data_IF_824321404613
#
_entry.id   IF_824321404613
#
_cell.length_a   1.000
_cell.length_b   1.000
_cell.length_c   1.000
_cell.angle_alpha   90.00
_cell.angle_beta   90.00
_cell.angle_gamma   90.00
#
_symmetry.space_group_name_H-M   'P 1'
#
loop_
_entity.id
_entity.type
_entity.pdbx_description
1 polymer ?
#
# COMPACT_ATOMS: atom_id res chain seq x y z
N UNK A 1 -26.52 17.93 -38.44
CA UNK A 1 -25.53 18.11 -39.14
C UNK A 1 -24.79 18.24 -38.31
N UNK A 2 -23.43 17.10 -39.81
CA UNK A 2 -22.31 17.15 -38.62
C UNK A 2 -21.38 18.43 -38.39
N UNK A 3 -20.54 18.56 -37.50
CA UNK A 3 -20.12 20.24 -36.92
C UNK A 3 -18.80 19.91 -37.12
N UNK A 4 -18.11 18.44 -36.72
CA UNK A 4 -16.64 18.19 -36.51
C UNK A 4 -16.32 17.12 -37.62
N UNK A 5 -15.62 17.10 -38.21
CA UNK A 5 -15.03 16.08 -38.92
C UNK A 5 -13.36 15.92 -38.80
N UNK A 6 -12.63 15.13 -39.45
CA UNK A 6 -11.07 14.95 -39.38
C UNK A 6 -10.53 15.93 -40.20
N UNK A 7 -9.21 16.57 -39.94
CA UNK A 7 -8.37 17.29 -40.95
C UNK A 7 -7.91 16.49 -41.98
N UNK A 8 -7.53 15.15 -41.83
CA UNK A 8 -7.58 14.50 -43.21
C UNK A 8 -8.19 13.08 -43.25
N UNK A 9 -8.36 12.44 -44.36
CA UNK A 9 -9.32 11.54 -44.50
C UNK A 9 -10.70 11.40 -44.82
N UNK A 10 -11.42 10.55 -45.41
CA UNK A 10 -12.74 10.60 -45.37
C UNK A 10 -13.75 10.18 -44.61
N UNK A 11 -14.31 11.27 -43.95
CA UNK A 11 -15.63 10.33 -42.37
C UNK A 11 -16.91 9.98 -43.26
N UNK A 12 -16.91 8.83 -43.05
CA UNK A 12 -18.40 8.25 -43.60
C UNK A 12 -19.87 8.99 -42.84
N UNK A 13 -20.22 9.41 -43.98
CA UNK A 13 -21.57 10.63 -43.27
C UNK A 13 -22.37 9.35 -42.74
N UNK A 14 -22.32 8.14 -42.82
CA UNK A 14 -23.67 7.25 -42.14
C UNK A 14 -23.13 6.91 -40.28
N UNK A 15 -21.93 7.30 -40.13
CA UNK A 15 -21.56 6.93 -38.77
C UNK A 15 -21.79 8.49 -37.71
N UNK A 16 -22.36 7.63 -36.56
CA UNK A 16 -22.96 8.90 -35.48
C UNK A 16 -21.91 8.94 -34.20
N UNK A 17 -21.20 10.14 -35.09
CA UNK A 17 -19.89 10.20 -34.06
C UNK A 17 -18.22 9.53 -34.07
N UNK A 18 -17.50 10.48 -34.21
CA UNK A 18 -16.44 9.47 -34.12
C UNK A 18 -15.43 10.39 -33.32
N UNK A 19 -14.70 9.59 -32.44
CA UNK A 19 -13.95 10.06 -31.08
C UNK A 19 -12.73 11.38 -31.20
N UNK A 20 -13.37 12.44 -30.64
CA UNK A 20 -11.91 13.63 -30.12
C UNK A 20 -10.53 12.98 -30.66
N UNK A 21 -10.35 13.33 -31.74
CA UNK A 21 -8.99 13.45 -32.51
C UNK A 21 -8.28 14.83 -32.37
N UNK A 22 -6.77 14.78 -31.70
CA UNK A 22 -6.28 16.27 -31.88
C UNK A 22 -6.60 17.07 -33.37
N UNK A 23 -6.95 16.43 -34.60
CA UNK A 23 -6.49 17.28 -35.54
C UNK A 23 -7.99 17.45 -36.23
N UNK A 24 -9.20 17.87 -35.83
CA UNK A 24 -10.72 17.62 -36.42
C UNK A 24 -10.41 19.22 -36.28
N UNK A 25 -11.51 19.77 -37.26
CA UNK A 25 -11.85 20.92 -37.85
C UNK A 25 -13.28 20.88 -37.49
N UNK A 26 -13.46 21.90 -37.25
CA UNK A 26 -15.02 22.57 -37.35
C UNK A 26 -15.35 22.77 -39.31
N UNK A 27 -16.97 22.54 -39.11
CA UNK A 27 -17.76 22.20 -40.25
C UNK A 27 -18.91 22.59 -39.78
N UNK A 28 -19.69 22.99 -41.24
CA UNK A 28 -21.32 23.48 -41.02
C UNK A 28 -21.42 24.55 -39.46
N UNK A 29 -20.54 25.13 -39.30
CA UNK A 29 -20.64 25.86 -37.85
C UNK A 29 -20.10 27.64 -38.46
N UNK A 30 -20.55 27.71 -39.61
CA UNK A 30 -20.41 29.21 -40.25
C UNK A 30 -19.25 30.05 -40.06
N UNK A 31 -18.71 31.10 -39.49
CA UNK A 31 -17.62 31.99 -39.43
C UNK A 31 -16.87 30.99 -39.26
N UNK A 32 -16.87 29.72 -38.32
CA UNK A 32 -16.05 28.99 -37.77
C UNK A 32 -15.38 27.67 -38.07
N UNK A 33 -15.84 28.13 -39.79
CA UNK A 33 -15.77 26.43 -40.51
C UNK A 33 -14.43 26.49 -41.26
N UNK A 34 -13.76 25.18 -40.72
CA UNK A 34 -12.40 25.43 -41.46
C UNK A 34 -11.04 25.50 -39.96
N UNK A 35 -12.06 25.67 -39.29
CA UNK A 35 -10.99 25.47 -37.50
C UNK A 35 -10.78 24.69 -36.95
N UNK A 36 -9.58 24.24 -36.10
CA UNK A 36 -8.89 23.80 -35.60
C UNK A 36 -10.35 23.68 -34.55
N UNK A 37 -11.09 22.28 -34.07
CA UNK A 37 -12.02 22.48 -33.19
C UNK A 37 -11.29 22.90 -31.76
N UNK A 38 -10.04 22.77 -30.98
CA UNK A 38 -9.92 23.30 -29.64
C UNK A 38 -9.42 25.18 -30.15
N UNK A 39 -8.62 25.57 -30.97
CA UNK A 39 -8.97 26.73 -31.36
C UNK A 39 -10.61 27.14 -31.80
N UNK A 40 -11.56 26.27 -32.49
CA UNK A 40 -12.90 26.81 -32.97
C UNK A 40 -13.87 26.72 -31.93
N UNK A 41 -13.76 26.04 -30.51
CA UNK A 41 -14.16 26.27 -29.39
C UNK A 41 -14.17 27.79 -28.95
N UNK A 42 -12.29 27.88 -28.89
CA UNK A 42 -12.32 28.87 -27.72
C UNK A 42 -12.72 30.25 -28.65
N UNK A 43 -12.81 30.37 -29.94
CA UNK A 43 -13.56 31.62 -30.70
C UNK A 43 -14.92 31.77 -30.40
N UNK A 44 -15.41 30.79 -30.60
CA UNK A 44 -16.93 30.66 -30.52
C UNK A 44 -17.19 31.22 -28.95
N UNK A 45 -16.41 30.91 -27.65
CA UNK A 45 -16.48 30.89 -26.74
C UNK A 45 -16.41 32.55 -26.88
N UNK A 46 -15.36 33.29 -26.82
CA UNK A 46 -15.07 34.63 -27.54
C UNK A 46 -16.32 35.70 -27.93
N UNK A 47 -16.85 34.99 -28.68
CA UNK A 47 -18.18 35.40 -29.39
C UNK A 47 -19.07 36.15 -28.73
N UNK A 48 -19.25 34.46 -28.13
CA UNK A 48 -20.06 34.89 -27.31
C UNK A 48 -20.18 35.56 -25.75
N UNK A 49 -19.09 35.89 -25.37
CA UNK A 49 -18.80 36.75 -24.31
C UNK A 49 -18.90 38.17 -24.86
N UNK A 50 -18.47 38.65 -26.27
CA UNK A 50 -18.70 39.73 -26.87
C UNK A 50 -20.06 40.41 -27.18
N UNK A 51 -20.78 38.98 -27.38
CA UNK A 51 -22.33 39.87 -27.34
C UNK A 51 -23.09 39.31 -26.02
N UNK A 52 -22.22 39.30 -25.02
CA UNK A 52 -22.73 38.95 -23.79
C UNK A 52 -24.10 37.71 -23.66
N UNK A 53 -23.33 36.74 -24.34
CA UNK A 53 -24.21 35.47 -24.17
C UNK A 53 -23.56 34.33 -23.55
N UNK A 54 -21.94 34.17 -23.62
CA UNK A 54 -21.67 33.77 -22.80
C UNK A 54 -20.15 34.19 -21.82
N UNK A 55 -19.99 33.26 -21.38
CA UNK A 55 -18.21 33.14 -20.55
C UNK A 55 -17.44 32.06 -20.59
N UNK A 56 -16.06 31.83 -20.63
CA UNK A 56 -15.69 31.08 -20.41
C UNK A 56 -16.16 30.82 -19.01
N UNK A 57 -15.78 29.13 -18.61
CA UNK A 57 -16.33 28.76 -17.51
C UNK A 57 -15.20 27.42 -17.30
N UNK A 58 -15.03 27.51 -15.88
CA UNK A 58 -14.27 26.23 -15.26
C UNK A 58 -14.98 25.41 -14.46
N UNK A 59 -15.78 24.09 -14.90
CA UNK A 59 -16.59 23.56 -14.49
C UNK A 59 -15.89 21.94 -13.82
N UNK A 60 -15.87 22.18 -12.16
CA UNK A 60 -15.42 20.47 -11.86
C UNK A 60 -16.92 19.39 -11.28
N UNK A 61 -16.14 18.06 -11.65
CA UNK A 61 -16.97 16.66 -11.30
C UNK A 61 -17.28 16.94 -10.12
N UNK A 62 -16.00 17.44 -8.91
CA UNK A 62 -16.38 17.06 -7.82
C UNK A 62 -17.18 18.09 -7.35
N UNK A 63 -18.19 17.66 -6.22
CA UNK A 63 -19.52 18.43 -5.88
C UNK A 63 -18.90 18.46 -4.23
N UNK A 64 -19.54 19.45 -3.60
CA UNK A 64 -19.61 19.73 -2.06
C UNK A 64 -20.07 18.45 -1.58
N UNK A 65 -19.32 17.93 -0.11
CA UNK A 65 -19.80 17.26 0.66
C UNK A 65 -20.98 17.18 1.67
N UNK A 66 -21.87 17.06 1.05
CA UNK A 66 -22.98 16.74 1.95
C UNK A 66 -22.61 15.58 3.21
N UNK A 67 -22.12 16.18 4.48
CA UNK A 67 -21.95 14.97 5.56
C UNK A 67 -23.10 14.87 6.54
N UNK A 68 -24.22 15.70 6.65
CA UNK A 68 -25.33 15.38 6.90
C UNK A 68 -25.96 13.79 7.12
N UNK A 69 -26.79 13.18 7.71
CA UNK A 69 -27.09 11.77 7.56
C UNK A 69 -27.96 11.49 8.57
N UNK A 70 -29.06 11.28 8.22
CA UNK A 70 -30.79 10.90 8.84
C UNK A 70 -30.15 9.17 9.71
N UNK A 71 -29.38 9.19 10.70
CA UNK A 71 -29.05 7.86 11.41
C UNK A 71 -28.49 8.54 12.61
N UNK A 72 -29.09 7.42 13.39
CA UNK A 72 -28.37 7.56 15.13
C UNK A 72 -27.31 7.57 14.99
N UNK A 73 -26.44 6.30 14.57
CA UNK A 73 -25.70 6.00 15.25
C UNK A 73 -24.25 6.98 14.51
N UNK A 74 -23.99 8.35 14.55
CA UNK A 74 -23.13 9.55 14.81
C UNK A 74 -22.63 10.58 15.63
N UNK A 75 -21.87 11.38 15.57
CA UNK A 75 -21.73 12.01 16.07
C UNK A 75 -22.38 13.33 15.88
N UNK A 76 -23.73 13.74 16.73
CA UNK A 76 -24.69 15.07 16.44
C UNK A 76 -23.77 16.49 15.92
N UNK A 77 -24.55 16.94 15.09
CA UNK A 77 -24.18 18.27 14.14
C UNK A 77 -24.53 19.36 15.49
N UNK A 78 -23.32 19.77 15.99
CA UNK A 78 -23.51 21.28 17.23
C UNK A 78 -24.12 22.64 16.63
N UNK A 79 -25.65 22.34 16.47
CA UNK A 79 -26.44 23.33 15.26
C UNK A 79 -27.67 23.64 15.97
N UNK A 80 -27.85 24.53 16.27
CA UNK A 80 -29.64 24.76 16.72
C UNK A 80 -30.17 25.51 15.68
N UNK A 81 -31.50 25.69 15.47
CA UNK A 81 -32.23 26.03 14.67
C UNK A 81 -32.93 26.84 15.31
N UNK A 82 -33.36 28.01 15.72
CA UNK A 82 -34.57 29.29 15.88
C UNK A 82 -35.08 30.19 14.92
N UNK A 83 -36.07 29.89 15.55
CA UNK A 83 -37.41 30.89 14.22
C UNK A 83 -36.94 32.30 14.09
N UNK A 84 -36.25 32.86 15.49
CA UNK A 84 -35.89 34.39 15.80
C UNK A 84 -34.77 34.66 15.29
N UNK A 85 -33.42 33.84 15.19
CA UNK A 85 -31.97 33.77 15.20
C UNK A 85 -31.59 33.05 13.53
N UNK A 86 -32.13 32.22 13.34
CA UNK A 86 -31.92 31.38 12.27
C UNK A 86 -31.11 30.60 12.81
N UNK A 87 -29.71 29.84 12.11
CA UNK A 87 -29.23 28.68 12.75
C UNK A 87 -27.99 29.28 13.35
N UNK A 88 -27.82 28.50 14.69
CA UNK A 88 -27.05 29.20 14.98
C UNK A 88 -26.19 27.59 16.33
N UNK A 89 -24.75 28.17 15.96
CA UNK A 89 -24.05 27.19 16.38
C UNK A 89 -23.94 26.99 17.77
N UNK A 90 -23.68 25.71 18.54
CA UNK A 90 -23.53 25.13 20.09
C UNK A 90 -22.37 26.13 20.33
N UNK A 91 -22.61 26.37 21.49
CA UNK A 91 -21.16 26.92 22.28
C UNK A 91 -20.39 26.15 22.63
N UNK A 92 -18.78 26.23 22.64
CA UNK A 92 -17.82 25.87 22.91
C UNK A 92 -18.02 24.95 24.43
N UNK A 93 -18.65 25.50 25.52
CA UNK A 93 -18.30 25.55 26.55
C UNK A 93 -19.64 24.29 26.80
N UNK A 94 -20.69 24.31 25.72
CA UNK A 94 -21.85 23.40 25.60
C UNK A 94 -21.43 21.97 24.96
N UNK A 95 -19.93 21.84 24.30
CA UNK A 95 -19.63 20.58 23.80
C UNK A 95 -19.10 19.39 25.03
N UNK A 96 -19.29 18.05 24.72
CA UNK A 96 -19.39 17.80 23.26
C UNK A 96 -21.22 17.46 23.52
N UNK A 97 -21.54 17.85 22.13
CA UNK A 97 -23.47 17.47 22.18
C UNK A 97 -23.46 16.16 21.92
N UNK A 98 -23.61 15.47 23.26
CA UNK A 98 -24.01 13.65 23.50
C UNK A 98 -25.18 13.13 22.72
N UNK A 99 -25.24 12.12 22.03
CA UNK A 99 -25.90 11.38 21.53
C UNK A 99 -27.01 10.74 22.74
N UNK A 100 -28.60 10.73 22.84
CA UNK A 100 -29.47 10.39 23.70
C UNK A 100 -29.54 9.01 23.65
N UNK A 101 -29.88 8.25 24.44
CA UNK A 101 -30.42 6.66 24.50
C UNK A 101 -31.86 6.85 24.32
N UNK A 102 -32.27 6.02 22.71
CA UNK A 102 -33.02 5.75 22.14
C UNK A 102 -33.45 4.64 21.98
N UNK A 103 -34.72 3.95 22.41
CA UNK A 103 -35.00 2.82 22.24
C UNK A 103 -35.08 2.40 20.63
N UNK A 104 -35.65 2.98 20.08
CA UNK A 104 -35.98 2.93 18.81
C UNK A 104 -35.86 3.70 17.50
N UNK A 105 -34.43 3.20 16.75
CA UNK A 105 -33.48 4.07 16.41
C UNK A 105 -33.60 3.30 14.97
N UNK A 106 -34.97 2.57 14.68
CA UNK A 106 -35.02 2.15 13.04
C UNK A 106 -35.49 3.88 11.89
N UNK A 107 -34.89 3.16 10.86
CA UNK A 107 -35.41 4.05 9.64
C UNK A 107 -36.61 4.12 9.91
N UNK A 108 -37.57 5.41 9.63
CA UNK A 108 -39.12 4.95 9.41
C UNK A 108 -39.14 6.58 8.49
N UNK A 109 -38.15 7.36 8.02
CA UNK A 109 -38.12 8.42 6.16
C UNK A 109 -38.50 9.70 7.15
N UNK A 110 -38.12 9.91 8.63
CA UNK A 110 -37.56 10.95 9.73
C UNK A 110 -36.20 10.74 10.28
N UNK A 111 -35.02 11.72 11.14
CA UNK A 111 -34.16 11.04 11.50
C UNK A 111 -34.30 10.68 12.63
N UNK A 112 -33.96 9.64 12.77
CA UNK A 112 -34.08 8.88 14.29
C UNK A 112 -34.25 9.79 15.75
N UNK A 113 -32.82 10.92 15.63
CA UNK A 113 -33.17 12.13 16.46
C UNK A 113 -34.18 13.36 17.01
N UNK A 114 -35.20 12.72 16.06
CA UNK A 114 -36.31 13.59 15.63
C UNK A 114 -37.78 13.33 17.01
N UNK A 115 -37.49 12.34 17.31
CA UNK A 115 -38.27 11.49 18.19
C UNK A 115 -38.08 11.96 19.62
N UNK A 116 -36.69 12.19 19.84
CA UNK A 116 -35.61 13.02 21.35
C UNK A 116 -36.40 13.75 21.57
N UNK A 117 -37.57 14.45 22.12
CA UNK A 117 -38.19 15.18 22.01
C UNK A 117 -37.39 16.37 23.11
N UNK A 118 -36.76 15.83 24.50
CA UNK A 118 -36.15 16.26 25.51
C UNK A 118 -35.04 16.72 25.25
N UNK A 119 -34.42 15.92 23.89
CA UNK A 119 -33.04 16.34 23.69
C UNK A 119 -33.08 17.56 22.48
N UNK A 120 -34.58 17.10 21.86
CA UNK A 120 -34.42 18.22 20.43
C UNK A 120 -34.35 19.76 21.19
N UNK A 121 -35.34 20.15 21.63
CA UNK A 121 -35.71 20.98 22.54
C UNK A 121 -34.81 21.75 23.37
N UNK A 122 -34.38 22.69 23.04
CA UNK A 122 -33.22 23.55 24.04
C UNK A 122 -33.67 25.01 23.95
N UNK A 123 -33.07 25.98 24.87
CA UNK A 123 -33.00 27.35 23.99
C UNK A 123 -32.03 27.62 23.33
N UNK A 124 -32.41 28.50 22.70
CA UNK A 124 -31.63 29.08 21.53
C UNK A 124 -30.68 30.06 22.50
N UNK A 125 -28.91 29.49 22.69
CA UNK A 125 -27.70 29.72 22.80
C UNK A 125 -27.77 31.30 22.66
N UNK A 126 -28.51 32.27 21.90
CA UNK A 126 -28.00 33.30 21.25
C UNK A 126 -29.27 34.62 22.01
N UNK A 127 -30.46 34.16 22.17
CA UNK A 127 -32.02 34.80 22.41
C UNK A 127 -32.58 34.54 23.81
N UNK A 128 -32.38 32.83 24.29
CA UNK A 128 -32.99 31.83 24.88
C UNK A 128 -34.20 31.72 24.63
N UNK A 129 -35.19 32.24 23.52
CA UNK A 129 -36.01 32.25 22.53
C UNK A 129 -36.15 29.82 22.36
N UNK A 130 -37.67 29.27 22.59
CA UNK A 130 -37.65 28.21 21.87
C UNK A 130 -36.55 27.61 20.96
N UNK A 131 -35.87 26.74 21.14
CA UNK A 131 -35.17 26.11 19.54
C UNK A 131 -34.91 24.90 19.08
N UNK A 132 -34.46 24.38 18.18
CA UNK A 132 -34.41 23.04 18.22
C UNK A 132 -33.21 22.47 17.72
N UNK A 133 -32.35 21.28 18.46
CA UNK A 133 -31.09 20.96 17.76
C UNK A 133 -31.15 20.47 16.64
N UNK A 134 -29.77 20.42 15.54
CA UNK A 134 -29.98 19.00 14.74
C UNK A 134 -30.46 18.14 15.12
N UNK A 135 -30.76 17.18 14.31
CA UNK A 135 -31.33 16.05 14.49
C UNK A 135 -30.92 14.80 13.14
N UNK A 136 -30.06 15.50 12.46
CA UNK A 136 -29.12 14.48 11.90
C UNK A 136 -27.52 14.24 12.44
N UNK A 137 -27.18 13.32 11.92
CA UNK A 137 -25.61 13.05 12.80
C UNK A 137 -24.51 13.18 11.29
N UNK A 138 -23.25 13.43 11.42
CA UNK A 138 -21.95 13.67 10.86
C UNK A 138 -21.70 12.09 10.16
N UNK A 139 -21.32 11.98 9.16
CA UNK A 139 -21.01 10.83 7.97
C UNK A 139 -20.12 10.42 8.84
N UNK A 140 -19.60 9.24 9.24
CA UNK A 140 -18.49 8.33 9.49
C UNK A 140 -17.38 8.63 8.86
N UNK A 141 -16.85 9.40 7.92
CA UNK A 141 -16.01 9.80 6.65
C UNK A 141 -15.31 11.13 7.74
N UNK A 142 -16.23 12.13 8.49
CA UNK A 142 -15.65 13.42 9.41
C UNK A 142 -14.69 12.95 10.01
N UNK A 143 -15.15 11.36 11.04
CA UNK A 143 -14.43 10.89 11.76
C UNK A 143 -12.98 10.48 11.74
N UNK A 144 -12.88 9.61 10.39
CA UNK A 144 -11.88 9.26 9.59
C UNK A 144 -10.78 10.17 8.94
N UNK A 145 -11.46 11.33 8.68
CA UNK A 145 -10.90 12.18 8.04
C UNK A 145 -9.31 12.66 9.00
N UNK A 146 -9.52 12.60 10.35
CA UNK A 146 -8.45 12.91 11.29
C UNK A 146 -8.16 12.15 11.98
N UNK A 147 -8.79 11.02 12.37
CA UNK A 147 -8.41 9.90 13.36
C UNK A 147 -6.84 10.14 13.53
N UNK A 148 -5.77 10.12 12.65
CA UNK A 148 -4.77 9.97 13.11
C UNK A 148 -4.17 11.19 13.10
N UNK A 149 -4.22 11.84 12.88
CA UNK A 149 -4.16 13.20 13.98
C UNK A 149 -4.51 13.04 15.24
N UNK A 150 -5.61 12.70 15.96
CA UNK A 150 -5.78 12.53 17.73
C UNK A 150 -4.57 10.94 17.84
N UNK A 151 -4.11 10.53 17.12
CA UNK A 151 -3.30 9.28 17.91
C UNK A 151 -2.25 10.26 18.09
N UNK A 152 -1.92 10.98 17.98
CA UNK A 152 -0.57 11.79 18.49
C UNK A 152 -0.88 12.63 19.63
N UNK A 153 -1.99 12.48 20.13
CA UNK A 153 -2.57 13.43 21.34
C UNK A 153 -3.92 12.70 21.61
N UNK A 154 -3.98 11.25 22.06
CA UNK A 154 -5.40 10.66 21.93
C UNK A 154 -6.52 11.70 23.50
N UNK A 155 -5.40 11.69 24.33
CA UNK A 155 -6.22 12.18 25.88
C UNK A 155 -6.23 13.85 25.96
N UNK A 156 -5.96 14.71 25.06
CA UNK A 156 -6.10 16.10 25.16
C UNK A 156 -7.75 16.35 25.54
N UNK A 157 -7.78 16.78 26.37
CA UNK A 157 -9.13 16.69 26.81
C UNK A 157 -9.98 18.66 26.61
N UNK A 158 -8.88 19.44 26.06
CA UNK A 158 -8.95 20.79 25.66
C UNK A 158 -8.91 21.53 24.43
N UNK A 159 -8.03 20.36 23.78
CA UNK A 159 -8.42 20.55 22.50
C UNK A 159 -8.24 19.27 21.44
N UNK A 160 -8.71 19.73 20.18
CA UNK A 160 -8.74 18.24 19.17
C UNK A 160 -6.93 17.46 19.21
N UNK A 161 -6.53 18.51 19.55
CA UNK A 161 -4.85 17.94 19.63
C UNK A 161 -3.83 18.93 20.10
N UNK A 162 -2.77 18.90 20.26
CA UNK A 162 -1.47 19.51 20.56
C UNK A 162 -0.47 19.65 18.95
N UNK A 163 -0.55 21.07 18.48
CA UNK A 163 -0.20 21.04 17.47
C UNK A 163 1.50 20.43 17.18
N UNK A 164 2.47 20.83 18.88
CA UNK A 164 3.42 20.04 18.26
C UNK A 164 3.83 18.98 18.15
N UNK A 165 2.72 17.99 19.20
CA UNK A 165 2.69 16.55 18.90
C UNK A 165 2.21 16.16 17.41
N UNK A 166 1.73 16.88 16.68
CA UNK A 166 1.08 16.12 15.40
C UNK A 166 1.97 16.77 14.48
N UNK A 167 2.76 17.58 14.24
CA UNK A 167 3.59 18.24 13.66
C UNK A 167 5.23 17.40 13.80
N UNK A 168 5.55 16.48 15.07
CA UNK A 168 6.68 15.88 15.03
C UNK A 168 6.38 14.76 14.41
N UNK A 169 5.00 13.65 14.37
CA UNK A 169 4.62 12.44 14.02
C UNK A 169 4.02 12.69 12.47
N UNK A 170 3.92 13.89 11.75
CA UNK A 170 3.21 14.11 10.52
C UNK A 170 4.13 14.67 9.84
N UNK A 171 4.02 14.20 8.42
CA UNK A 171 3.18 13.67 7.71
C UNK A 171 3.52 12.18 7.61
N UNK A 172 2.61 11.10 8.04
CA UNK A 172 2.40 9.74 8.07
C UNK A 172 3.45 9.45 7.29
N UNK A 173 4.55 9.08 7.23
CA UNK A 173 5.61 8.17 6.35
C UNK A 173 5.03 7.60 5.48
N UNK A 174 4.10 6.80 5.85
CA UNK A 174 3.97 5.49 5.14
C UNK A 174 2.26 4.84 5.66
N UNK A 175 0.96 5.21 4.54
CA UNK A 175 -0.30 4.82 4.88
C UNK A 175 0.13 3.51 3.74
N UNK A 176 -0.75 2.32 4.41
CA UNK A 176 -1.14 1.29 4.03
C UNK A 176 -2.95 0.74 4.27
N UNK A 177 -3.28 0.81 3.25
CA UNK A 177 -4.98 0.34 2.99
C UNK A 177 -5.26 0.27 2.14
N UNK A 178 -6.76 -0.64 1.91
CA UNK A 178 -7.21 -1.35 0.65
C UNK A 178 -7.35 -0.17 -0.75
N UNK A 179 -7.50 -0.59 -1.77
CA UNK A 179 -7.84 0.16 -2.86
C UNK A 179 -9.01 0.82 -2.98
N UNK A 180 -10.20 0.42 -2.39
CA UNK A 180 -11.24 0.89 -2.20
C UNK A 180 -11.71 1.92 -1.49
N UNK A 181 -10.13 2.29 -0.69
CA UNK A 181 -10.45 3.95 -0.03
C UNK A 181 -9.76 5.05 -0.55
N UNK A 182 -9.07 4.81 -2.49
CA UNK A 182 -8.32 5.50 -2.94
C UNK A 182 -9.69 6.95 -3.28
N UNK A 183 -10.23 6.12 -3.49
CA UNK A 183 -11.98 7.36 -4.35
C UNK A 183 -12.26 8.09 -2.88
N UNK A 184 -12.24 7.94 -1.91
CA UNK A 184 -13.44 8.49 -0.92
C UNK A 184 -12.50 8.75 0.30
N UNK A 185 -12.27 7.98 1.56
CA UNK A 185 -10.88 8.25 2.89
C UNK A 185 -10.33 9.24 2.61
N UNK A 186 -9.29 8.92 1.29
CA UNK A 186 -8.15 10.07 0.47
C UNK A 186 -8.56 11.22 0.20
N UNK A 187 -9.73 11.44 -0.11
CA UNK A 187 -10.01 12.73 -0.81
C UNK A 187 -10.21 13.91 0.40
N UNK A 188 -11.11 12.86 1.35
CA UNK A 188 -11.86 13.92 2.69
C UNK A 188 -10.40 14.23 3.48
N UNK A 189 -9.73 12.91 3.79
CA UNK A 189 -8.37 13.34 4.26
C UNK A 189 -7.47 14.38 4.13
N UNK A 190 -7.50 14.36 2.91
CA UNK A 190 -6.73 15.45 2.06
C UNK A 190 -7.49 16.75 2.06
N UNK A 191 -8.24 17.06 1.67
CA UNK A 191 -9.39 17.92 2.19
C UNK A 191 -9.03 18.77 3.33
N UNK A 192 -9.49 17.58 4.38
CA UNK A 192 -9.69 18.15 5.72
C UNK A 192 -7.97 18.67 6.36
N UNK A 193 -6.86 17.91 5.97
CA UNK A 193 -5.62 18.62 5.83
C UNK A 193 -5.72 20.14 5.31
N UNK A 194 -6.01 20.42 4.28
CA UNK A 194 -6.11 21.58 3.59
C UNK A 194 -6.39 22.22 4.48
N UNK A 195 -7.71 22.53 5.26
CA UNK A 195 -8.56 22.98 5.94
C UNK A 195 -7.69 23.41 7.07
N UNK A 196 -7.57 22.46 7.96
CA UNK A 196 -6.34 22.08 9.04
C UNK A 196 -5.37 23.58 9.02
N UNK A 197 -4.79 23.14 7.66
CA UNK A 197 -3.02 23.91 7.73
C UNK A 197 -3.98 25.53 7.39
N UNK A 198 -4.83 25.82 6.40
CA UNK A 198 -5.66 27.21 5.90
C UNK A 198 -5.81 27.81 7.36
N UNK A 199 -6.51 27.02 8.99
CA UNK A 199 -6.59 27.46 9.70
C UNK A 199 -5.23 27.86 10.73
N UNK A 200 -4.44 27.32 10.69
CA UNK A 200 -2.75 27.08 11.41
C UNK A 200 -2.78 26.07 12.63
N UNK A 201 -3.51 25.23 12.43
CA UNK A 201 -3.56 24.12 13.58
C UNK A 201 -2.76 23.22 12.83
N UNK A 202 -1.94 22.91 11.80
CA UNK A 202 -1.23 22.08 11.83
C UNK A 202 -0.01 22.67 10.65
N UNK A 203 1.31 22.01 10.39
CA UNK A 203 2.80 22.54 9.50
C UNK A 203 2.26 21.79 8.62
N UNK A 204 1.47 21.35 8.08
CA UNK A 204 1.65 20.27 6.56
C UNK A 204 0.56 20.12 5.43
N UNK A 205 0.34 20.20 4.95
CA UNK A 205 -0.78 19.95 3.44
C UNK A 205 -1.53 19.00 3.49
N UNK A 206 -0.46 17.47 3.40
CA UNK A 206 -0.42 15.95 2.98
C UNK A 206 -0.54 15.70 4.18
N UNK A 207 -1.63 14.61 4.18
CA UNK A 207 -1.39 13.24 5.24
C UNK A 207 -0.74 12.32 4.99
N UNK A 208 -0.06 11.99 4.64
CA UNK A 208 0.42 10.82 3.44
C UNK A 208 1.75 11.38 2.56
N UNK A 209 3.13 10.80 3.17
CA UNK A 209 4.24 11.13 2.45
C UNK A 209 4.12 9.95 1.17
N UNK A 210 3.57 8.61 1.70
CA UNK A 210 3.40 7.54 1.07
C UNK A 210 2.07 7.10 1.17
N UNK A 211 1.71 6.34 0.17
CA UNK A 211 0.29 5.49 -0.01
C UNK A 211 0.79 4.26 -0.80
N UNK A 212 0.46 3.33 -0.01
CA UNK A 212 0.43 1.44 -0.02
C UNK A 212 -0.88 0.76 -0.14
N UNK A 213 -1.00 0.39 -1.79
CA UNK A 213 -2.39 -0.41 -1.64
C UNK A 213 -2.24 -2.16 -1.50
N UNK A 214 -3.11 -2.14 -0.33
CA UNK A 214 -2.97 -3.89 -0.41
C UNK A 214 -4.17 -4.32 -1.60
N UNK A 215 -3.48 -5.55 -1.58
CA UNK A 215 -4.33 -5.99 -2.44
C UNK A 215 -5.36 -6.91 -1.58
N UNK A 216 -6.66 -7.29 -2.85
CA UNK A 216 -7.65 -8.44 -1.61
C UNK A 216 -7.26 -9.58 -1.03
N UNK A 217 -7.22 -10.53 0.12
CA UNK A 217 -7.31 -11.52 0.16
C UNK A 217 -8.99 -12.70 0.31
N UNK A 218 -9.07 -13.64 -0.88
CA UNK A 218 -10.10 -14.13 -0.82
C UNK A 218 -9.90 -15.81 -0.26
N UNK A 219 -11.13 -16.29 -0.17
CA UNK A 219 -11.39 -17.30 0.34
C UNK A 219 -12.32 -18.19 -0.90
N UNK A 220 -11.97 -19.11 -1.75
CA UNK A 220 -12.23 -20.07 -2.60
C UNK A 220 -12.88 -19.02 -3.79
N UNK A 221 -12.11 -18.20 -4.63
CA UNK A 221 -12.15 -16.77 -4.98
C UNK A 221 -13.69 -15.85 -4.80
N UNK A 222 -13.86 -16.06 -3.51
CA UNK A 222 -14.81 -14.90 -2.98
C UNK A 222 -14.02 -13.93 -2.39
N UNK A 223 -14.28 -12.61 -2.12
CA UNK A 223 -13.95 -11.96 -1.33
C UNK A 223 -14.49 -11.82 0.26
N UNK A 224 -14.15 -11.99 0.90
CA UNK A 224 -13.89 -12.56 2.77
C UNK A 224 -15.06 -11.21 3.38
N UNK A 225 -15.98 -11.38 3.42
CA UNK A 225 -17.11 -10.50 3.69
C UNK A 225 -18.16 -10.74 4.73
N UNK A 226 -18.69 -10.11 5.90
CA UNK A 226 -19.24 -10.61 6.62
C UNK A 226 -20.82 -10.65 6.12
N UNK A 227 -20.89 -9.98 4.58
CA UNK A 227 -22.56 -10.00 4.05
C UNK A 227 -22.35 -11.36 3.37
N UNK A 228 -21.52 -12.35 2.86
CA UNK A 228 -21.04 -13.20 2.12
C UNK A 228 -21.28 -14.69 3.39
N UNK A 229 -21.06 -14.29 4.53
CA UNK A 229 -21.25 -15.50 5.26
C UNK A 229 -20.11 -16.68 4.96
N UNK A 230 -19.13 -16.36 4.50
CA UNK A 230 -18.19 -16.87 4.33
C UNK A 230 -16.95 -16.41 5.19
N UNK A 231 -17.10 -15.69 6.15
CA UNK A 231 -15.89 -15.35 7.13
C UNK A 231 -15.40 -16.27 8.17
N UNK A 232 -14.59 -17.28 7.76
CA UNK A 232 -13.74 -18.55 8.84
C UNK A 232 -12.85 -16.59 9.65
N UNK A 233 -13.23 -16.55 10.42
CA UNK A 233 -12.10 -15.19 11.20
C UNK A 233 -10.97 -16.15 11.21
N UNK A 234 -9.92 -15.09 11.60
CA UNK A 234 -8.20 -15.39 11.81
C UNK A 234 -8.46 -16.21 13.19
N UNK A 235 -9.26 -15.97 14.34
CA UNK A 235 -9.46 -16.75 15.37
C UNK A 235 -8.79 -18.30 15.53
N UNK A 236 -9.72 -18.77 14.59
CA UNK A 236 -9.50 -20.42 14.26
C UNK A 236 -8.35 -20.92 13.95
N UNK A 237 -7.83 -19.66 12.59
CA UNK A 237 -5.94 -20.17 12.02
C UNK A 237 -5.67 -20.03 13.11
N UNK A 238 -5.70 -19.42 14.01
CA UNK A 238 -4.42 -19.11 15.09
C UNK A 238 -4.62 -19.71 16.23
N UNK A 239 -5.43 -20.29 16.48
CA UNK A 239 -5.92 -21.50 17.48
C UNK A 239 -5.54 -22.69 17.26
N UNK A 240 -5.16 -23.30 15.69
CA UNK A 240 -4.77 -24.34 14.93
C UNK A 240 -3.27 -24.29 14.81
N UNK A 241 -2.75 -23.35 14.38
CA UNK A 241 -1.31 -22.67 14.03
C UNK A 241 -0.61 -22.12 14.41
N UNK A 242 -1.52 -21.32 15.40
CA UNK A 242 -0.75 -20.36 16.12
C UNK A 242 -0.62 -18.63 14.90
N UNK A 243 -0.42 -17.37 15.73
CA UNK A 243 -0.12 -16.49 15.43
C UNK A 243 0.76 -16.17 14.59
N UNK A 244 1.79 -16.95 14.61
CA UNK A 244 3.37 -16.16 13.57
C UNK A 244 2.95 -17.29 12.28
N UNK A 245 2.22 -18.72 12.21
CA UNK A 245 2.08 -19.20 11.38
C UNK A 245 0.87 -18.48 10.51
N UNK A 246 0.13 -17.64 10.96
CA UNK A 246 -1.01 -16.92 10.43
C UNK A 246 -0.34 -16.02 9.31
N UNK A 247 0.22 -14.89 10.14
CA UNK A 247 0.57 -13.61 10.11
C UNK A 247 2.05 -14.14 8.74
N UNK A 248 3.06 -15.02 8.77
CA UNK A 248 3.91 -15.87 8.00
C UNK A 248 2.66 -15.94 6.58
N UNK A 249 1.95 -16.42 6.26
CA UNK A 249 1.06 -16.98 5.63
C UNK A 249 0.58 -16.16 4.72
N UNK A 250 -0.06 -14.60 5.72
CA UNK A 250 -0.73 -13.34 4.87
C UNK A 250 0.49 -12.86 4.01
N UNK A 251 1.40 -12.75 4.77
CA UNK A 251 2.71 -12.04 3.88
C UNK A 251 3.67 -12.46 2.73
N UNK A 252 3.36 -14.40 2.62
CA UNK A 252 4.16 -15.02 1.74
C UNK A 252 3.28 -15.42 0.61
N UNK A 253 1.87 -15.09 0.85
CA UNK A 253 1.24 -15.89 -0.36
C UNK A 253 1.19 -15.18 -2.23
N UNK A 254 1.89 -13.93 -1.65
CA UNK A 254 2.40 -13.25 -3.03
C UNK A 254 2.52 -11.70 -3.09
N UNK A 255 2.90 -10.67 -3.23
CA UNK A 255 3.16 -9.22 -3.54
C UNK A 255 2.08 -8.90 -2.95
N UNK A 256 2.54 -8.26 -1.93
CA UNK A 256 0.89 -7.96 -0.87
C UNK A 256 0.09 -6.27 -1.39
N UNK A 257 0.61 -5.93 -2.62
CA UNK A 257 -0.23 -5.07 -3.49
C UNK A 257 -1.28 -5.48 -4.35
N UNK A 258 -1.22 -6.97 -4.19
CA UNK A 258 -2.06 -7.64 -5.46
C UNK A 258 -2.60 -8.55 -4.50
N UNK A 259 -4.00 -8.81 -5.47
CA UNK A 259 -4.82 -9.85 -4.78
C UNK A 259 -4.02 -11.53 -4.54
N UNK A 260 -4.82 -12.12 -3.86
CA UNK A 260 -4.14 -13.36 -2.89
C UNK A 260 -5.34 -14.27 -2.42
N UNK A 261 -5.04 -15.44 -2.67
CA UNK A 261 -6.20 -16.35 -2.37
C UNK A 261 -5.42 -16.98 -1.46
N UNK A 262 -6.67 -16.88 -0.19
CA UNK A 262 -6.12 -17.80 1.16
C UNK A 262 -6.90 -19.37 0.86
N UNK A 263 -5.67 -20.45 1.49
CA UNK A 263 -6.20 -22.11 1.33
C UNK A 263 -5.73 -22.30 2.45
N UNK A 264 -6.18 -23.37 3.12
CA UNK A 264 -6.41 -24.39 3.81
C UNK A 264 -4.95 -25.04 4.19
N UNK A 265 -4.33 -25.23 2.43
CA UNK A 265 -2.83 -25.81 2.61
C UNK A 265 -1.76 -24.88 2.95
N UNK A 266 -1.96 -23.51 2.43
CA UNK A 266 -0.66 -22.43 2.27
C UNK A 266 -0.61 -22.34 3.73
N UNK A 267 -1.38 -22.23 4.89
CA UNK A 267 -0.96 -22.30 6.76
C UNK A 267 0.09 -22.96 6.58
N UNK A 268 -0.62 -24.19 6.59
CA UNK A 268 0.02 -25.79 6.38
C UNK A 268 1.49 -25.55 6.37
N UNK A 269 1.67 -25.28 5.34
CA UNK A 269 3.11 -25.01 4.61
C UNK A 269 4.11 -23.79 5.73
N UNK A 270 3.42 -22.66 6.33
CA UNK A 270 4.08 -21.86 6.89
C UNK A 270 4.39 -22.72 8.30
N UNK A 271 3.46 -23.28 9.13
CA UNK A 271 3.52 -24.07 10.43
C UNK A 271 4.57 -24.92 10.07
N UNK A 272 4.61 -25.66 9.31
CA UNK A 272 5.62 -26.51 8.93
C UNK A 272 7.46 -25.74 9.36
N UNK A 273 6.88 -24.76 7.99
CA UNK A 273 8.37 -23.72 8.53
C UNK A 273 9.12 -23.47 9.85
N UNK A 274 7.70 -22.99 10.35
CA UNK A 274 8.25 -22.49 11.84
C UNK A 274 8.45 -23.87 12.75
N UNK A 275 8.00 -24.65 12.48
CA UNK A 275 8.51 -26.00 13.34
C UNK A 275 9.94 -25.88 12.53
N UNK A 276 10.29 -26.10 11.47
CA UNK A 276 11.27 -26.54 11.20
C UNK A 276 12.41 -25.03 11.64
N UNK A 277 11.78 -24.15 11.82
CA UNK A 277 12.89 -22.81 12.36
C UNK A 277 13.39 -23.22 13.89
N UNK A 278 12.25 -23.68 14.39
CA UNK A 278 11.96 -24.40 15.78
C UNK A 278 13.57 -25.27 16.03
N UNK A 279 13.49 -26.16 15.29
CA UNK A 279 14.23 -27.39 15.10
C UNK A 279 16.09 -26.88 15.07
N UNK A 280 15.63 -26.41 13.79
CA UNK A 280 16.86 -26.20 13.40
C UNK A 280 17.99 -25.08 14.78
N UNK A 281 16.78 -24.41 15.03
CA UNK A 281 17.84 -22.99 16.08
C UNK A 281 18.31 -23.73 17.06
N UNK A 282 17.36 -24.89 17.90
CA UNK A 282 17.20 -25.60 19.09
C UNK A 282 19.04 -26.34 18.80
N UNK A 283 18.44 -27.37 17.72
CA UNK A 283 19.95 -27.98 17.34
C UNK A 283 21.44 -26.76 17.06
N UNK A 284 21.23 -25.26 16.27
CA UNK A 284 22.18 -24.30 16.72
C UNK A 284 22.69 -24.45 18.12
N UNK A 285 21.88 -24.13 19.05
CA UNK A 285 21.90 -23.69 20.04
C UNK A 285 22.76 -24.72 21.17
N UNK A 286 22.62 -26.19 20.92
CA UNK A 286 23.01 -27.25 21.31
C UNK A 286 25.06 -27.75 20.89
N UNK A 287 24.90 -27.40 19.32
CA UNK A 287 26.15 -27.66 18.83
C UNK A 287 26.95 -26.89 18.13
N UNK A 288 26.51 -25.52 18.26
CA UNK A 288 27.55 -24.06 17.86
C UNK A 288 27.43 -23.38 18.74
N UNK A 289 29.36 -23.28 18.64
CA UNK A 289 29.93 -22.62 19.91
C UNK A 289 29.75 -21.14 20.04
N UNK A 290 29.73 -20.57 20.64
CA UNK A 290 29.72 -18.99 20.89
C UNK A 290 30.98 -18.20 19.88
N UNK A 291 30.70 -17.44 19.43
CA UNK A 291 31.74 -15.98 18.90
C UNK A 291 31.47 -15.68 17.23
N UNK A 292 33.06 -14.93 16.78
CA UNK A 292 32.35 -14.43 15.12
C UNK A 292 32.37 -15.61 14.50
N UNK A 293 31.68 -15.39 13.11
CA UNK A 293 31.03 -16.18 12.00
C UNK A 293 32.90 -16.67 11.67
N UNK A 294 33.06 -17.53 10.52
CA UNK A 294 34.07 -17.73 9.94
C UNK A 294 33.93 -17.86 8.34
N UNK A 295 34.71 -16.62 7.73
CA UNK A 295 34.38 -16.47 6.68
C UNK A 295 34.19 -17.48 5.34
N UNK A 296 32.83 -18.65 5.06
CA UNK A 296 32.29 -19.78 4.33
C UNK A 296 31.27 -19.19 3.89
N UNK A 297 31.35 -20.22 3.40
CA UNK A 297 29.50 -20.50 2.39
C UNK A 297 28.03 -20.21 2.95
N UNK A 298 28.33 -20.22 4.44
CA UNK A 298 26.99 -20.11 5.43
C UNK A 298 26.96 -18.28 5.63
N UNK A 299 27.94 -18.11 6.56
CA UNK A 299 28.44 -16.44 6.61
C UNK A 299 27.75 -16.13 5.64
N UNK A 300 28.59 -15.96 4.38
CA UNK A 300 28.26 -15.27 2.77
C UNK A 300 26.73 -15.41 2.99
N UNK A 301 26.07 -16.34 2.48
CA UNK A 301 24.71 -16.84 2.60
C UNK A 301 23.82 -16.18 3.46
N UNK A 302 24.76 -16.26 4.62
CA UNK A 302 23.48 -14.99 5.60
C UNK A 302 23.68 -13.43 5.89
N UNK A 303 24.75 -13.19 5.29
CA UNK A 303 24.78 -11.51 4.92
C UNK A 303 24.32 -11.10 3.08
N UNK A 304 24.41 -12.76 2.46
CA UNK A 304 23.79 -12.17 1.16
C UNK A 304 21.61 -11.86 1.69
N UNK A 305 21.41 -12.62 2.60
CA UNK A 305 19.97 -12.76 2.96
C UNK A 305 19.58 -11.43 3.82
N UNK A 306 20.51 -10.77 5.06
CA UNK A 306 20.64 -9.83 5.28
C UNK A 306 20.41 -8.69 3.99
N UNK A 307 21.34 -8.39 3.04
CA UNK A 307 21.11 -7.36 2.33
C UNK A 307 19.65 -7.69 1.33
N UNK A 308 19.49 -8.82 0.83
CA UNK A 308 18.17 -9.18 0.59
C UNK A 308 16.98 -8.84 1.09
N UNK A 309 16.68 -9.16 2.41
CA UNK A 309 15.42 -8.91 3.19
C UNK A 309 15.53 -7.29 3.51
N UNK A 310 16.65 -6.74 3.42
CA UNK A 310 16.68 -5.57 3.77
C UNK A 310 16.08 -4.61 2.90
N UNK A 311 16.42 -4.82 1.79
CA UNK A 311 15.90 -4.32 0.12
C UNK A 311 14.80 -4.55 -0.27
N UNK A 312 14.30 -5.89 -0.45
CA UNK A 312 12.70 -6.27 0.04
C UNK A 312 11.96 -5.68 0.95
N UNK A 313 12.18 -5.43 2.08
CA UNK A 313 11.32 -4.51 3.28
C UNK A 313 11.46 -3.08 2.65
N UNK A 314 12.36 -2.61 2.79
CA UNK A 314 12.74 -1.02 3.31
C UNK A 314 12.26 -0.50 1.72
N UNK A 315 12.52 -1.23 1.17
CA UNK A 315 12.52 -0.46 -0.83
C UNK A 315 10.97 -0.77 -1.60
N UNK A 316 11.24 -2.22 -1.46
CA UNK A 316 10.47 -2.82 -2.37
C UNK A 316 9.06 -3.50 -1.95
N UNK A 317 8.62 -3.24 -0.70
CA UNK A 317 7.67 -4.33 0.16
C UNK A 317 7.29 -5.58 -0.62
N UNK A 318 8.59 -6.50 -0.50
CA UNK A 318 8.42 -7.98 -1.58
C UNK A 318 8.85 -8.63 -0.05
N UNK A 319 7.26 -8.45 0.80
CA UNK A 319 7.38 -9.35 2.04
C UNK A 319 7.66 -10.77 1.84
N UNK A 320 6.78 -11.50 0.87
CA UNK A 320 7.32 -13.04 0.23
C UNK A 320 8.23 -13.29 -0.35
N UNK A 321 8.84 -12.84 -0.78
CA UNK A 321 10.50 -12.81 -1.73
C UNK A 321 11.40 -12.29 -0.27
N UNK A 322 11.47 -11.66 0.80
CA UNK A 322 12.03 -11.75 1.83
C UNK A 322 11.84 -12.60 2.68
N UNK A 323 10.59 -13.78 3.27
CA UNK A 323 10.29 -14.91 3.84
C UNK A 323 10.84 -15.62 3.21
N UNK A 324 10.76 -16.13 1.65
CA UNK A 324 11.68 -16.94 0.91
C UNK A 324 13.25 -16.90 1.03
N UNK A 325 14.00 -15.91 1.31
CA UNK A 325 15.63 -15.82 1.25
C UNK A 325 15.64 -16.30 2.80
N UNK A 326 15.03 -15.94 3.51
CA UNK A 326 14.84 -16.56 5.59
C UNK A 326 15.07 -18.40 5.34
N UNK A 327 14.02 -18.57 3.95
CA UNK A 327 13.63 -20.32 4.32
C UNK A 327 14.71 -20.55 3.69
N UNK A 328 15.11 -19.78 2.31
CA UNK A 328 16.67 -20.69 1.81
C UNK A 328 17.80 -20.41 2.71
N UNK A 329 18.07 -19.92 3.33
CA UNK A 329 18.77 -20.03 4.61
C UNK A 329 19.15 -20.40 5.92
N UNK A 330 17.46 -20.85 6.19
CA UNK A 330 17.15 -22.03 7.27
C UNK A 330 17.63 -23.06 6.44
N UNK A 331 17.30 -23.68 5.09
CA UNK A 331 17.78 -25.01 4.33
C UNK A 331 18.93 -25.02 4.20
N UNK A 332 20.01 -23.96 4.08
CA UNK A 332 21.45 -24.21 4.02
C UNK A 332 21.78 -24.08 5.93
N UNK A 333 21.55 -24.31 6.38
CA UNK A 333 21.48 -23.87 7.99
C UNK A 333 21.73 -25.27 8.36
N UNK A 334 20.30 -26.08 7.94
CA UNK A 334 19.82 -27.34 8.08
C UNK A 334 21.11 -28.58 7.75
N UNK A 335 21.83 -28.15 7.10
CA UNK A 335 22.79 -28.75 6.28
C UNK A 335 23.79 -29.35 7.53
N UNK A 336 24.20 -28.04 8.10
CA UNK A 336 25.43 -28.44 9.12
C UNK A 336 25.30 -27.04 10.30
N UNK A 337 24.70 -27.83 10.92
CA UNK A 337 24.26 -26.83 12.65
C UNK A 337 25.20 -26.57 13.40
N UNK A 338 26.94 -27.34 13.10
CA UNK A 338 27.88 -27.03 13.84
C UNK A 338 28.82 -25.89 13.15
N UNK A 339 29.51 -25.24 14.39
CA UNK A 339 30.37 -23.60 14.12
C UNK A 339 29.74 -22.04 14.26
N UNK A 340 30.87 -21.49 14.01
CA UNK A 340 30.10 -20.00 14.44
C UNK A 340 29.28 -19.58 13.31
N UNK A 341 29.40 -19.74 12.22
CA UNK A 341 29.01 -19.33 11.28
C UNK A 341 27.16 -19.47 11.23
N UNK A 342 27.26 -21.01 11.71
CA UNK A 342 25.91 -21.77 11.95
C UNK A 342 25.01 -20.74 13.28
N UNK A 343 25.73 -20.61 13.78
CA UNK A 343 25.48 -19.24 15.21
C UNK A 343 24.84 -17.95 14.64
N UNK A 344 25.49 -17.65 13.62
CA UNK A 344 25.35 -16.48 13.02
C UNK A 344 24.30 -16.40 12.10
N UNK A 345 24.47 -17.78 11.59
CA UNK A 345 23.03 -17.97 10.21
C UNK A 345 21.75 -17.74 11.00
N UNK A 346 21.79 -18.55 12.53
CA UNK A 346 20.84 -18.87 13.11
C UNK A 346 20.08 -17.73 13.79
N UNK A 347 20.84 -16.71 14.19
CA UNK A 347 20.47 -15.69 14.81
C UNK A 347 20.14 -14.30 13.67
N UNK A 348 21.11 -14.16 12.57
CA UNK A 348 20.51 -13.99 11.38
C UNK A 348 18.93 -14.08 10.94
N UNK A 349 18.70 -15.62 10.94
CA UNK A 349 17.38 -15.71 10.31
C UNK A 349 15.94 -15.39 11.53
N UNK A 350 16.44 -15.67 12.96
CA UNK A 350 15.53 -15.26 13.49
C UNK A 350 15.54 -14.25 13.39
N UNK A 351 16.47 -13.35 13.69
CA UNK A 351 16.18 -11.67 13.87
C UNK A 351 15.46 -11.11 12.57
N UNK A 352 15.75 -11.53 11.26
CA UNK A 352 15.11 -10.73 9.80
C UNK A 352 13.70 -11.74 9.95
N UNK A 353 13.31 -12.24 10.50
CA UNK A 353 11.68 -13.15 10.70
C UNK A 353 11.07 -12.13 11.99
N UNK A 354 11.82 -11.40 12.54
CA UNK A 354 10.88 -11.11 13.72
C UNK A 354 9.66 -9.92 13.29
N UNK A 355 10.03 -9.17 12.48
CA UNK A 355 8.71 -8.51 11.77
C UNK A 355 7.55 -9.30 11.41
N UNK A 356 8.03 -10.80 11.09
CA UNK A 356 6.56 -11.45 10.51
C UNK A 356 6.40 -12.26 11.44
N UNK A 357 7.27 -12.74 12.41
CA UNK A 357 6.41 -14.45 13.69
C UNK A 357 7.46 -13.82 14.55
N UNK A 358 6.95 -13.21 15.61
CA UNK A 358 7.55 -12.09 16.76
C UNK A 358 6.93 -12.77 17.82
N UNK A 359 6.70 -13.78 18.20
CA UNK A 359 6.53 -14.74 18.99
C UNK A 359 7.64 -15.76 19.13
N UNK A 360 7.60 -16.83 18.34
CA UNK A 360 8.79 -17.69 17.96
C UNK A 360 10.10 -17.09 17.94
N UNK A 361 10.22 -16.10 17.52
CA UNK A 361 11.66 -15.62 17.04
C UNK A 361 12.15 -14.94 18.59
N UNK A 362 11.46 -14.57 19.29
CA UNK A 362 11.38 -13.33 20.95
C UNK A 362 12.39 -15.17 21.46
N UNK A 363 11.07 -15.96 21.55
CA UNK A 363 11.67 -17.83 21.95
C UNK A 363 13.00 -17.92 21.36
N UNK A 364 13.28 -18.04 20.14
CA UNK A 364 14.69 -18.64 19.83
C UNK A 364 15.68 -17.58 19.88
N UNK A 365 15.30 -16.08 19.99
CA UNK A 365 16.30 -15.29 20.80
C UNK A 365 16.96 -15.64 22.02
N UNK A 366 15.88 -15.88 22.80
CA UNK A 366 16.22 -16.55 24.53
C UNK A 366 17.17 -17.99 24.28
N UNK A 367 16.51 -18.45 23.97
CA UNK A 367 17.49 -19.91 23.65
C UNK A 367 18.61 -19.40 22.86
N UNK A 368 19.38 -19.21 22.18
CA UNK A 368 20.60 -18.53 21.39
C UNK A 368 21.22 -17.71 22.71
N UNK A 369 20.60 -17.31 23.57
CA UNK A 369 21.60 -17.18 24.83
C UNK A 369 21.64 -15.45 24.88
N UNK A 370 20.49 -14.88 23.81
CA UNK A 370 20.49 -13.12 23.86
C UNK A 370 18.91 -13.32 24.57
N UNK A 371 18.91 -11.67 24.92
CA UNK A 371 17.92 -11.37 26.05
C UNK A 371 16.34 -10.41 25.28
N UNK A 372 16.37 -9.87 24.42
CA UNK A 372 15.42 -9.18 23.86
C UNK A 372 15.63 -8.65 22.24
N UNK A 373 15.18 -9.59 21.51
CA UNK A 373 15.30 -8.73 20.34
C UNK A 373 15.09 -7.79 19.65
N UNK A 374 13.44 -7.39 19.84
CA UNK A 374 12.72 -6.07 19.36
C UNK A 374 13.69 -4.79 19.55
N UNK A 375 14.77 -5.22 20.78
CA UNK A 375 15.62 -3.88 21.59
C UNK A 375 17.02 -3.98 20.49
N UNK A 376 17.08 -5.20 19.59
CA UNK A 376 18.49 -5.13 18.95
C UNK A 376 18.19 -4.53 17.70
N UNK A 377 19.54 -3.60 16.81
CA UNK A 377 19.42 -3.04 15.83
C UNK A 377 18.96 -4.26 15.12
N UNK A 378 18.67 -3.70 13.69
CA UNK A 378 18.47 -4.22 12.30
C UNK A 378 19.99 -4.82 11.67
N UNK A 379 19.70 -6.35 11.29
CA UNK A 379 21.51 -6.78 11.10
C UNK A 379 21.96 -6.20 9.51
N UNK A 380 22.85 -6.17 9.68
CA UNK A 380 23.73 -5.05 8.73
C UNK A 380 24.52 -6.44 8.14
N UNK A 381 24.43 -5.99 6.61
CA UNK A 381 25.11 -6.91 5.72
C UNK A 381 26.68 -6.66 5.94
N UNK A 382 27.87 -7.23 5.70
CA UNK A 382 29.38 -6.95 5.38
C UNK A 382 29.46 -7.24 4.34
N UNK A 383 29.59 -6.18 3.62
CA UNK A 383 29.52 -5.23 2.24
C UNK A 383 30.82 -6.14 1.05
N UNK A 384 32.04 -7.23 2.01
CA UNK A 384 33.08 -7.60 1.95
C UNK A 384 32.83 -9.04 1.34
N UNK A 385 31.70 -9.87 2.72
CA UNK A 385 30.66 -10.97 2.52
C UNK A 385 29.94 -11.14 1.11
N UNK A 386 29.22 -10.17 0.78
CA UNK A 386 28.24 -9.92 -0.69
C UNK A 386 29.09 -9.90 -2.03
N UNK A 387 30.50 -9.56 -2.12
CA UNK A 387 31.42 -10.13 -3.20
C UNK A 387 31.38 -11.66 -3.39
N UNK A 388 30.85 -11.94 -4.87
CA UNK A 388 31.16 -13.19 -4.89
C UNK A 388 32.26 -13.35 -5.98
N UNK A 389 33.14 -14.51 -5.30
CA UNK A 389 34.31 -14.56 -6.22
C UNK A 389 34.04 -14.77 -7.42
N UNK A 390 33.28 -15.92 -7.49
CA UNK A 390 32.27 -16.34 -8.86
C UNK A 390 31.27 -16.17 -9.18
N UNK A 391 30.79 -16.01 -10.53
CA UNK A 391 29.09 -15.89 -10.30
C UNK A 391 28.31 -16.93 -11.65
N UNK A 392 27.56 -17.06 -11.87
CA UNK A 392 26.54 -18.00 -12.76
C UNK A 392 25.71 -16.75 -13.93
N UNK A 393 26.90 -17.26 -15.25
CA UNK A 393 26.13 -16.76 -16.47
C UNK A 393 25.38 -17.39 -16.85
N UNK A 394 24.04 -17.12 -17.24
CA UNK A 394 23.61 -17.71 -18.20
C UNK A 394 23.91 -17.69 -19.32
N UNK A 395 23.96 -18.64 -20.38
CA UNK A 395 24.49 -18.68 -21.42
C UNK A 395 23.12 -18.98 -22.75
N UNK A 396 22.57 -17.94 -23.64
CA UNK A 396 21.60 -18.46 -24.25
C UNK A 396 21.95 -18.31 -25.79
N UNK A 397 20.88 -19.28 -26.38
CA UNK A 397 21.13 -19.18 -28.16
C UNK A 397 19.97 -18.71 -28.14
N UNK A 398 19.61 -17.75 -29.55
CA UNK A 398 17.80 -17.08 -29.85
C UNK A 398 17.05 -17.22 -28.76
N UNK A 399 17.62 -17.01 -27.55
CA UNK A 399 16.71 -16.28 -26.06
C UNK A 399 16.59 -17.63 -25.37
N UNK A 400 17.02 -19.02 -25.90
CA UNK A 400 16.98 -19.95 -25.38
C UNK A 400 18.11 -20.25 -23.90
N UNK A 401 17.94 -20.77 -23.39
CA UNK A 401 18.91 -21.32 -21.86
C UNK A 401 19.65 -22.38 -22.69
N UNK A 402 21.13 -22.73 -22.58
CA UNK A 402 21.37 -23.78 -23.28
C UNK A 402 22.75 -24.36 -22.44
N UNK A 403 22.78 -23.11 -21.38
CA UNK A 403 24.30 -23.31 -21.04
C UNK A 403 24.61 -22.49 -19.86
N UNK A 404 25.51 -22.84 -18.32
CA UNK A 404 25.58 -21.81 -17.52
C UNK A 404 27.21 -21.74 -16.89
N UNK A 405 27.77 -20.79 -17.31
CA UNK A 405 29.10 -20.33 -16.99
C UNK A 405 29.24 -19.95 -15.66
N UNK A 406 31.12 -20.78 -14.62
CA UNK A 406 30.85 -20.24 -13.30
C UNK A 406 32.20 -19.08 -13.39
N UNK A 407 32.40 -17.62 -13.27
CA UNK A 407 33.52 -17.39 -13.33
C UNK A 407 33.71 -16.49 -12.78
N UNK A 408 34.74 -15.82 -12.79
CA UNK A 408 35.38 -14.60 -12.05
C UNK A 408 33.88 -13.35 -11.72
N UNK A 409 33.94 -12.65 -10.42
CA UNK A 409 33.16 -11.28 -10.43
C UNK A 409 34.54 -10.79 -11.48
N UNK A 410 33.65 -9.70 -12.15
CA UNK A 410 34.21 -8.91 -13.05
C UNK A 410 34.99 -9.44 -14.09
N UNK A 411 34.76 -10.37 -14.90
CA UNK A 411 34.72 -11.13 -16.14
C UNK A 411 34.25 -10.22 -16.87
N UNK A 412 35.53 -9.65 -17.82
CA UNK A 412 34.74 -8.77 -18.90
C UNK A 412 34.16 -9.14 -19.56
N UNK A 413 33.17 -8.25 -20.65
CA UNK A 413 32.19 -8.52 -21.82
C UNK A 413 32.99 -9.99 -22.95
N UNK A 414 34.01 -9.46 -23.23
CA UNK A 414 34.55 -9.93 -24.55
C UNK A 414 34.85 -11.45 -24.07
N UNK A 415 35.46 -11.47 -22.54
CA UNK A 415 36.06 -13.03 -22.36
C UNK A 415 34.49 -14.06 -21.78
N UNK A 416 33.86 -13.58 -21.14
CA UNK A 416 32.08 -14.00 -20.88
C UNK A 416 31.98 -13.95 -23.01
N UNK A 417 32.24 -13.74 -24.05
CA UNK A 417 31.73 -14.01 -24.88
C UNK A 417 32.36 -15.28 -25.53
N UNK A 418 33.58 -15.02 -25.11
CA UNK A 418 34.87 -16.53 -25.21
C UNK A 418 34.45 -17.15 -24.69
N UNK A 419 34.18 -17.43 -23.63
CA UNK A 419 33.86 -18.44 -22.78
C UNK A 419 32.41 -19.11 -23.05
N UNK A 420 31.42 -18.13 -23.58
CA UNK A 420 29.98 -18.54 -23.94
C UNK A 420 30.22 -19.40 -25.59
N UNK A 421 31.08 -19.24 -26.22
CA UNK A 421 31.03 -19.30 -27.82
C UNK A 421 32.14 -20.46 -27.37
N UNK A 422 33.18 -20.78 -26.46
CA UNK A 422 33.60 -21.95 -26.48
C UNK A 422 33.07 -23.44 -25.79
N UNK A 423 32.02 -23.43 -25.73
CA UNK A 423 30.70 -24.18 -24.87
C UNK A 423 30.51 -24.65 -25.53
N UNK A 424 30.88 -26.34 -25.40
CA UNK A 424 30.09 -27.58 -26.94
C UNK A 424 28.82 -27.60 -26.71
N UNK A 425 27.95 -26.97 -25.08
CA UNK A 425 26.05 -26.85 -25.36
C UNK A 425 25.95 -25.76 -26.20
N UNK A 426 26.47 -24.71 -26.18
CA UNK A 426 26.50 -23.24 -27.07
C UNK A 426 26.71 -24.08 -28.26
N UNK A 427 27.85 -24.62 -28.85
CA UNK A 427 28.19 -24.67 -30.29
C UNK A 427 27.42 -25.92 -30.87
N UNK A 428 26.92 -27.03 -30.30
CA UNK A 428 25.87 -27.52 -30.66
C UNK A 428 24.19 -27.33 -31.01
N UNK A 429 24.48 -25.97 -30.81
CA UNK A 429 23.20 -24.83 -30.98
C UNK A 429 23.35 -23.75 -31.81
N UNK A 430 24.70 -23.91 -32.40
CA UNK A 430 25.15 -22.60 -33.39
C UNK A 430 25.26 -23.32 -34.76
N UNK A 431 24.62 -22.40 -35.80
CA UNK A 431 24.93 -22.83 -37.07
C UNK A 431 25.93 -22.07 -38.16
N UNK A 432 26.95 -21.88 -37.43
CA UNK A 432 28.45 -21.01 -37.83
C UNK A 432 28.64 -20.23 -37.01
N UNK A 433 29.16 -18.81 -37.87
CA UNK A 433 28.99 -17.01 -36.17
C UNK A 433 28.26 -16.70 -36.14
N UNK A 434 28.20 -16.03 -34.91
CA UNK A 434 27.10 -15.77 -34.31
C UNK A 434 26.82 -14.37 -34.92
N UNK A 435 25.57 -13.41 -35.45
CA UNK A 435 25.18 -12.77 -36.23
C UNK A 435 25.58 -11.66 -34.81
N UNK A 436 24.95 -11.42 -33.98
CA UNK A 436 25.09 -10.60 -32.68
C UNK A 436 25.34 -11.43 -31.17
N UNK A 437 26.16 -10.90 -30.39
CA UNK A 437 25.94 -10.85 -29.14
C UNK A 437 25.76 -10.18 -28.07
N UNK A 438 25.11 -10.59 -27.50
CA UNK A 438 24.28 -9.64 -25.99
C UNK A 438 24.66 -10.34 -24.91
N UNK A 439 25.58 -9.30 -24.09
CA UNK A 439 25.89 -9.36 -22.97
C UNK A 439 25.08 -8.64 -21.74
N UNK A 440 24.97 -9.12 -20.91
CA UNK A 440 23.96 -8.65 -19.49
C UNK A 440 25.21 -8.62 -18.28
N UNK A 441 25.86 -7.97 -17.97
CA UNK A 441 27.17 -7.88 -17.71
C UNK A 441 26.63 -8.81 -15.77
N UNK A 442 27.55 -9.64 -15.59
CA UNK A 442 26.95 -10.52 -14.31
C UNK A 442 25.74 -10.74 -14.39
N UNK A 443 25.23 -11.28 -15.56
CA UNK A 443 23.69 -12.01 -15.50
C UNK A 443 23.77 -13.02 -16.70
N UNK A 444 23.85 -12.99 -17.99
CA UNK A 444 23.48 -13.77 -19.19
C UNK A 444 24.34 -13.05 -20.14
N UNK A 445 24.99 -14.30 -21.25
CA UNK A 445 25.35 -14.01 -22.66
C UNK A 445 24.47 -14.43 -23.72
N UNK A 446 23.56 -13.83 -24.34
CA UNK A 446 22.59 -13.96 -25.86
C UNK A 446 23.54 -14.01 -26.75
N UNK A 447 23.92 -15.48 -27.93
CA UNK A 447 24.12 -15.74 -29.08
C UNK A 447 23.16 -15.17 -29.90
N UNK A 448 22.87 -14.52 -30.73
CA UNK A 448 22.09 -14.35 -31.66
C UNK A 448 22.43 -15.41 -33.07
N UNK A 449 22.38 -16.41 -33.50
CA UNK A 449 22.63 -17.06 -34.84
C UNK A 449 21.97 -16.96 -35.68
#
# INVERSE_FOLDING_TARGET
RRVVRPAEGEADEAEPYLAHTEGEVLVNSGEFDGLPAPEGGRRIVERLEAEGSGRPAVNFRIRDWGFSRQRYWGCPIPVVYCDVCGIVPVPDEQLPVLLPDIEDYKPKGRPPLAQAEEWVNVPCPACEAPARRETETMDTFVDSSWYFLRYCDPWNDEAPFERAAVDYWNPIDLYIGGVDHATVHMIYARFWMKVLNDLGLIGFREPFARFYSNGWVTLGNVKISKRAGNAIGPEQFVEMHGADACRLNILFLGPANEDMEWTESSIEGMARFVRRLWRVALEVCELAPEGEPVDDALARKAHATIAKVTDDVGRRFAFNTAIAAVMELVNELSRDTGGRSARFAAETAVSLLQPYAPHVTEELWERLGRSRLWTQPWPAADAALLEHETIEIAVQVNGKLRDRLHVPAGTSDDELIALALASERVRAHMNGDPRRTIVVPGRLVNVVV
#
